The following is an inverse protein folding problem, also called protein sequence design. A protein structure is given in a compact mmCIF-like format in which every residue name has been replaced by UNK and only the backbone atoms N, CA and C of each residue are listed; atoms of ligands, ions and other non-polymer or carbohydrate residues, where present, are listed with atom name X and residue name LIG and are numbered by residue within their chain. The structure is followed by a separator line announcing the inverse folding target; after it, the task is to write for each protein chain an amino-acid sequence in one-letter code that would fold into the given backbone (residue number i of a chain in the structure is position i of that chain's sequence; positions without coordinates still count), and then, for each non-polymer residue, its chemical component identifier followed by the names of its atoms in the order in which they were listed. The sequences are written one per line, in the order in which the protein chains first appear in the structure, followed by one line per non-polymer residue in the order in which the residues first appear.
data_IF_254989826389
#
_entry.id   IF_254989826389
#
_cell.length_a   1.000
_cell.length_b   1.000
_cell.length_c   1.000
_cell.angle_alpha   90.00
_cell.angle_beta   90.00
_cell.angle_gamma   90.00
#
_symmetry.space_group_name_H-M   'P 1'
#
loop_
_entity.id
_entity.type
_entity.pdbx_description
1 polymer ?
#
# COMPACT_ATOMS: atom_id res chain seq x y z
N UNK A 1 -11.98 26.20 -2.45
CA UNK A 1 -12.34 25.14 -1.52
C UNK A 1 -12.44 25.57 0.04
N UNK A 2 -13.36 25.61 0.55
CA UNK A 2 -13.37 26.01 2.16
C UNK A 2 -12.58 24.80 2.84
N UNK A 3 -11.84 25.06 3.50
CA UNK A 3 -10.55 23.86 4.64
C UNK A 3 -11.58 24.80 5.53
N UNK A 4 -12.09 23.83 6.81
CA UNK A 4 -12.54 24.26 8.29
C UNK A 4 -11.22 24.17 9.22
N UNK A 5 -10.48 24.46 9.41
CA UNK A 5 -8.94 24.94 10.73
C UNK A 5 -9.37 24.66 12.36
N UNK A 6 -9.84 23.69 12.78
CA UNK A 6 -9.91 23.30 14.24
C UNK A 6 -8.21 23.46 14.81
N UNK A 7 -8.15 24.52 15.76
CA UNK A 7 -6.94 25.18 16.38
C UNK A 7 -6.77 24.02 17.24
N UNK A 8 -5.63 23.68 17.56
CA UNK A 8 -4.98 22.49 17.97
C UNK A 8 -3.88 23.01 18.77
N UNK A 9 -3.55 23.35 19.91
CA UNK A 9 -2.31 23.53 20.42
C UNK A 9 -1.17 23.42 21.03
N UNK A 10 -0.90 22.55 19.85
CA UNK A 10 0.31 21.71 19.40
C UNK A 10 0.33 21.16 17.67
N UNK A 11 1.54 20.96 16.92
CA UNK A 11 1.52 20.45 16.26
C UNK A 11 1.73 18.63 16.66
N UNK A 12 0.65 17.75 16.16
CA UNK A 12 0.77 16.41 16.69
C UNK A 12 0.66 15.56 16.05
N UNK A 13 1.94 14.46 15.53
CA UNK A 13 1.90 13.60 15.13
C UNK A 13 1.70 12.45 15.59
N UNK A 14 0.84 11.08 15.16
CA UNK A 14 0.54 10.09 15.48
C UNK A 14 0.86 8.65 14.16
N UNK A 15 1.42 8.05 14.70
CA UNK A 15 2.14 6.46 13.98
C UNK A 15 0.95 5.45 14.63
N UNK A 16 0.80 4.58 13.92
CA UNK A 16 0.59 3.21 14.15
C UNK A 16 0.75 1.90 13.29
N UNK A 17 1.09 1.06 13.78
CA UNK A 17 1.19 -0.51 12.56
C UNK A 17 0.19 -0.45 11.99
N UNK A 18 0.04 -1.22 10.46
CA UNK A 18 -0.84 -1.57 10.08
C UNK A 18 -1.35 -2.38 10.32
N UNK A 19 -2.29 -3.06 9.88
CA UNK A 19 -3.23 -4.39 10.13
C UNK A 19 -3.17 -5.19 8.86
N UNK A 20 -2.85 -4.95 7.76
CA UNK A 20 -2.48 -5.72 6.77
C UNK A 20 -1.14 -6.60 6.29
N UNK A 21 -1.51 -7.32 6.07
CA UNK A 21 -0.26 -8.59 5.03
C UNK A 21 1.01 -7.61 4.90
N UNK A 22 1.96 -7.25 5.10
CA UNK A 22 2.82 -7.03 3.90
C UNK A 22 3.41 -8.44 2.91
N UNK A 23 3.33 -7.14 1.48
CA UNK A 23 4.12 -7.79 0.65
C UNK A 23 5.72 -8.42 0.61
N UNK A 24 6.11 -9.52 0.29
CA UNK A 24 7.37 -9.97 0.47
C UNK A 24 8.38 -9.18 -0.81
N UNK A 25 7.56 -8.68 -2.36
CA UNK A 25 8.19 -7.94 -2.87
C UNK A 25 8.57 -6.65 -2.89
N UNK A 26 7.10 -5.90 -2.56
CA UNK A 26 7.27 -4.44 -2.61
C UNK A 26 7.18 -3.91 -1.11
N UNK A 27 7.10 -5.06 0.03
CA UNK A 27 7.28 -4.39 1.11
C UNK A 27 5.86 -3.43 1.65
N UNK A 28 5.31 -3.16 1.01
CA UNK A 28 3.84 -2.65 1.25
C UNK A 28 2.90 -3.68 2.08
N UNK A 29 2.47 -2.86 3.07
CA UNK A 29 1.34 -3.39 3.81
C UNK A 29 -0.20 -3.07 2.99
N UNK A 30 -0.93 -4.30 2.73
CA UNK A 30 -2.28 -3.93 2.04
C UNK A 30 -2.93 -5.27 2.02
N UNK A 31 -4.30 -5.12 1.83
CA UNK A 31 -5.16 -5.95 2.02
C UNK A 31 -5.08 -7.21 1.32
N UNK A 32 -4.51 -6.72 -0.20
CA UNK A 32 -4.39 -7.74 -1.19
C UNK A 32 -3.54 -8.52 -1.25
N UNK A 33 -2.54 -8.67 -0.06
CA UNK A 33 -1.67 -9.87 -0.30
C UNK A 33 -2.29 -11.37 0.16
N UNK A 34 -2.09 -12.23 -0.96
CA UNK A 34 -2.57 -13.86 -0.90
C UNK A 34 -4.00 -13.96 -1.34
N UNK A 35 -4.46 -13.06 -2.20
CA UNK A 35 -5.58 -12.91 -3.04
C UNK A 35 -4.86 -14.12 -4.76
N UNK A 36 -3.88 -13.99 -4.77
CA UNK A 36 -3.08 -15.02 -5.62
C UNK A 36 -2.90 -16.33 -5.28
N UNK A 37 -3.86 -17.41 -5.31
CA UNK A 37 -3.39 -18.60 -5.02
C UNK A 37 -1.90 -19.45 -5.38
N UNK A 38 -1.43 -19.06 -6.38
CA UNK A 38 0.02 -19.61 -6.80
C UNK A 38 1.01 -18.54 -6.15
N UNK A 39 0.48 -17.32 -6.01
CA UNK A 39 1.58 -16.20 -4.74
C UNK A 39 0.78 -15.66 -3.67
N UNK A 40 1.11 -16.20 -2.54
CA UNK A 40 0.17 -16.25 -1.69
C UNK A 40 1.25 -15.44 -0.67
N UNK A 41 1.58 -15.22 -0.72
CA UNK A 41 2.71 -13.86 -0.37
C UNK A 41 3.03 -12.84 -1.40
N UNK A 42 2.55 -12.82 -2.46
CA UNK A 42 2.34 -11.32 -3.05
C UNK A 42 0.68 -11.01 -3.43
N UNK A 43 1.22 -9.30 -3.59
CA UNK A 43 -0.08 -8.27 -3.68
C UNK A 43 -0.18 -8.33 -5.24
N UNK A 44 -1.81 -8.10 -5.01
CA UNK A 44 -2.22 -8.07 -6.90
C UNK A 44 -1.13 -7.10 -7.87
N UNK A 45 -0.64 -5.85 -7.39
CA UNK A 45 0.32 -5.35 -7.98
C UNK A 45 1.81 -6.06 -8.54
N UNK A 46 2.14 -6.77 -7.70
CA UNK A 46 2.77 -7.71 -7.43
C UNK A 46 3.11 -8.79 -8.91
N UNK A 47 1.85 -9.38 -8.38
CA UNK A 47 1.27 -10.02 -9.96
C UNK A 47 1.28 -10.14 -10.44
N UNK A 48 0.61 -8.80 -11.02
CA UNK A 48 0.49 -8.35 -12.44
C UNK A 48 2.05 -7.91 -12.75
N UNK A 49 2.98 -7.14 -12.28
CA UNK A 49 3.74 -6.80 -12.61
C UNK A 49 5.03 -8.11 -13.30
N UNK A 50 4.82 -9.28 -12.47
CA UNK A 50 5.44 -10.58 -12.54
C UNK A 50 5.04 -11.59 -13.51
N UNK A 51 3.59 -11.66 -13.95
CA UNK A 51 2.44 -12.54 -14.78
C UNK A 51 1.69 -11.90 -15.17
N UNK A 52 1.45 -10.43 -15.52
CA UNK A 52 0.37 -9.68 -16.51
C UNK A 52 1.07 -9.07 -17.06
N UNK A 53 0.18 -7.89 -17.29
CA UNK A 53 0.95 -6.36 -17.95
C UNK A 53 1.28 -5.53 -17.70
N UNK A 54 1.54 -5.67 -16.10
CA UNK A 54 2.15 -5.13 -15.14
C UNK A 54 2.02 -3.26 -15.28
N UNK A 55 2.15 -2.39 -14.66
CA UNK A 55 1.94 -1.37 -14.52
C UNK A 55 3.16 -0.28 -15.56
N UNK A 56 2.39 0.47 -16.06
CA UNK A 56 3.17 1.66 -16.90
C UNK A 56 3.77 2.55 -15.73
N UNK A 57 4.84 2.70 -15.88
CA UNK A 57 6.04 3.51 -15.17
C UNK A 57 6.76 4.33 -16.15
N UNK A 58 6.68 5.93 -15.61
CA UNK A 58 7.35 6.73 -16.51
C UNK A 58 8.49 7.50 -15.93
N UNK A 59 8.93 7.16 -14.82
CA UNK A 59 10.15 6.90 -13.51
C UNK A 59 10.64 5.90 -12.88
N UNK A 60 11.36 5.85 -12.56
CA UNK A 60 12.25 5.02 -11.72
C UNK A 60 12.66 5.49 -10.37
#
# INVERSE_FOLDING_TARGET
SAIELEAASALQIRAAASKDAKCERCWHYTPDVGQNAEHPTLCGRCVSNLFGDGETRSHA
#
